data_IF_719296029275
#
_entry.id   IF_719296029275
#
_cell.length_a   1.000
_cell.length_b   1.000
_cell.length_c   1.000
_cell.angle_alpha   90.00
_cell.angle_beta   90.00
_cell.angle_gamma   90.00
#
_symmetry.space_group_name_H-M   'P 1'
#
loop_
_entity.id
_entity.type
_entity.pdbx_description
1 polymer ?
#
# COMPACT_ATOMS: atom_id res chain seq x y z
N UNK A 1 -8.86 12.24 5.69
CA UNK A 1 -7.79 11.34 5.73
C UNK A 1 -7.66 11.23 7.74
N UNK A 2 -8.50 10.46 8.06
CA UNK A 2 -8.85 10.19 9.45
C UNK A 2 -7.29 9.67 10.37
N UNK A 3 -7.14 10.47 11.25
CA UNK A 3 -5.95 9.10 12.33
C UNK A 3 -6.38 8.68 13.54
N UNK A 4 -6.32 7.54 13.52
CA UNK A 4 -6.55 6.70 15.05
C UNK A 4 -5.70 6.62 16.18
N UNK A 5 -4.34 7.44 15.90
CA UNK A 5 -3.52 7.63 17.12
C UNK A 5 -2.54 6.21 16.51
N UNK A 6 -1.70 6.35 18.01
CA UNK A 6 -0.87 4.66 18.19
C UNK A 6 -0.95 3.57 18.30
N UNK A 7 -1.08 2.75 17.63
CA UNK A 7 -1.21 1.14 18.32
C UNK A 7 -0.56 0.51 19.53
N UNK A 8 -1.05 0.02 20.09
CA UNK A 8 -0.91 -0.22 21.75
C UNK A 8 1.10 -1.45 21.02
N UNK A 9 0.44 -2.27 20.25
CA UNK A 9 1.10 -3.23 20.14
C UNK A 9 2.28 -3.00 19.22
N UNK A 10 2.62 -2.27 18.11
CA UNK A 10 3.25 -1.39 17.43
C UNK A 10 3.89 -0.44 17.63
N UNK A 11 3.43 0.40 18.29
CA UNK A 11 3.88 1.98 18.79
C UNK A 11 3.87 2.71 17.51
N UNK A 12 3.25 2.09 16.23
CA UNK A 12 3.03 2.77 15.29
C UNK A 12 2.01 3.97 15.05
N UNK A 13 1.89 5.16 14.31
CA UNK A 13 1.06 5.80 14.02
C UNK A 13 -0.09 5.70 12.76
N UNK A 14 -1.07 4.63 13.06
CA UNK A 14 -2.38 4.21 12.73
C UNK A 14 -3.51 5.61 11.85
N UNK A 15 -3.15 5.22 10.84
CA UNK A 15 -4.03 6.60 9.65
C UNK A 15 -4.44 5.71 8.87
N UNK A 16 -5.93 6.70 8.35
CA UNK A 16 -6.98 5.82 7.18
C UNK A 16 -7.09 7.12 6.30
N UNK A 17 -6.90 6.11 5.17
CA UNK A 17 -6.66 6.90 3.75
C UNK A 17 -7.22 6.45 2.53
N UNK A 18 -7.88 6.80 1.78
CA UNK A 18 -8.55 6.99 0.83
C UNK A 18 -7.73 6.43 -0.49
N UNK A 19 -7.91 5.25 -0.98
CA UNK A 19 -6.64 4.84 -2.22
C UNK A 19 -7.85 3.89 -3.46
N UNK A 20 -7.39 3.57 -4.25
CA UNK A 20 -8.20 2.87 -5.45
C UNK A 20 -8.93 1.92 -5.02
N UNK A 21 -8.45 1.00 -4.12
CA UNK A 21 -9.23 -0.13 -3.75
C UNK A 21 -9.97 0.42 -2.69
N UNK A 22 -10.62 1.23 -2.40
CA UNK A 22 -11.36 1.54 -1.04
C UNK A 22 -10.40 2.07 0.21
N UNK A 23 -10.68 2.61 0.97
CA UNK A 23 -9.90 2.97 2.49
C UNK A 23 -9.15 2.31 2.79
N UNK A 24 -8.51 2.42 3.38
CA UNK A 24 -7.50 1.48 3.96
C UNK A 24 -6.97 2.06 5.21
N UNK A 25 -6.97 1.67 6.30
CA UNK A 25 -5.42 2.03 7.47
C UNK A 25 -4.28 1.46 6.48
N UNK A 26 -3.25 2.58 7.51
CA UNK A 26 -1.68 2.19 7.66
C UNK A 26 -1.13 2.75 8.99
N UNK A 27 0.10 1.83 9.67
CA UNK A 27 0.62 2.07 9.95
C UNK A 27 1.77 2.56 9.96
N UNK A 28 2.33 2.57 8.65
CA UNK A 28 3.57 2.73 8.05
C UNK A 28 4.09 1.39 7.73
N UNK A 29 4.21 0.32 8.42
CA UNK A 29 4.84 -1.07 8.43
C UNK A 29 3.93 -1.92 6.95
N UNK A 30 2.71 -2.03 8.06
CA UNK A 30 1.63 -2.67 6.90
C UNK A 30 0.31 -2.07 7.00
N UNK A 31 -0.60 -2.27 5.54
CA UNK A 31 -1.40 -1.88 5.52
C UNK A 31 -2.53 -2.80 5.74
N UNK A 32 -4.16 -2.20 5.50
CA UNK A 32 -5.16 -3.02 5.87
C UNK A 32 -6.54 -2.51 5.46
N UNK A 33 -6.79 -3.33 4.50
CA UNK A 33 -8.13 -2.53 3.93
C UNK A 33 -9.11 -2.48 4.67
N UNK A 34 -9.97 -1.50 4.66
CA UNK A 34 -11.05 -1.52 5.76
C UNK A 34 -12.48 -2.19 4.53
N UNK A 35 -13.21 -2.98 4.94
CA UNK A 35 -14.53 -3.58 4.80
C UNK A 35 -15.56 -2.87 4.18
N UNK A 36 -15.96 -2.31 2.70
CA UNK A 36 -16.95 -2.14 1.89
C UNK A 36 -18.00 -1.53 3.31
N UNK A 37 -18.58 -2.01 4.12
CA UNK A 37 -19.56 -2.21 4.87
C UNK A 37 -19.51 -1.24 5.89
N UNK A 38 -18.35 -0.96 6.48
CA UNK A 38 -17.63 0.28 7.59
C UNK A 38 -17.32 1.32 6.63
N UNK A 39 -17.76 2.67 7.17
CA UNK A 39 -16.72 3.60 6.33
C UNK A 39 -15.74 4.37 7.18
N UNK A 40 -15.22 5.38 6.70
CA UNK A 40 -14.13 6.05 7.24
C UNK A 40 -14.58 6.92 8.75
N UNK A 41 -15.59 6.80 8.44
CA UNK A 41 -16.33 8.35 9.33
C UNK A 41 -16.42 7.16 10.43
N UNK A 42 -17.66 6.26 10.48
CA UNK A 42 -17.73 5.17 11.55
C UNK A 42 -16.85 4.18 12.11
N UNK A 43 -15.37 4.20 11.68
CA UNK A 43 -14.63 3.16 11.84
C UNK A 43 -13.87 3.97 13.08
N UNK A 44 -13.87 3.30 14.19
CA UNK A 44 -13.18 3.45 15.76
C UNK A 44 -11.73 2.62 15.80
N UNK A 45 -10.94 3.92 16.46
CA UNK A 45 -9.46 3.43 16.67
C UNK A 45 -9.66 2.10 16.82
N UNK A 46 -9.89 1.50 17.62
CA UNK A 46 -9.84 -0.08 17.96
C UNK A 46 -10.25 -1.12 16.67
N UNK A 47 -11.02 -0.94 16.01
CA UNK A 47 -11.58 -1.65 15.20
C UNK A 47 -10.40 -1.46 14.03
N UNK A 48 -9.63 0.04 13.54
CA UNK A 48 -8.60 0.21 13.17
C UNK A 48 -7.18 -1.11 13.50
N UNK A 49 -6.98 -0.79 14.79
CA UNK A 49 -5.79 -1.64 15.52
C UNK A 49 -5.93 -3.25 15.49
N UNK A 50 -7.38 -3.56 15.16
CA UNK A 50 -7.79 -5.02 15.26
C UNK A 50 -7.71 -5.58 13.51
N UNK A 51 -7.94 -4.81 12.49
CA UNK A 51 -7.74 -4.75 11.14
C UNK A 51 -6.29 -4.72 10.77
N UNK A 52 -5.49 -4.36 11.68
CA UNK A 52 -3.79 -4.42 11.27
C UNK A 52 -3.46 -5.24 12.07
N UNK A 53 -3.86 -5.77 12.99
CA UNK A 53 -3.15 -6.89 13.88
C UNK A 53 -3.62 -8.13 13.16
N UNK A 54 -5.11 -8.29 12.95
CA UNK A 54 -5.02 -9.28 12.09
C UNK A 54 -4.55 -9.57 10.96
N UNK A 55 -4.21 -8.43 10.13
CA UNK A 55 -3.09 -8.52 9.22
C UNK A 55 -1.73 -9.10 8.93
N UNK A 56 -1.56 -8.55 10.07
CA UNK A 56 0.12 -8.38 10.91
C UNK A 56 0.37 -10.10 11.12
N UNK A 57 -0.87 -10.90 12.05
CA UNK A 57 -0.73 -12.22 12.19
C UNK A 57 -1.08 -13.10 10.94
N UNK A 58 -1.76 -12.72 9.73
CA UNK A 58 -1.89 -13.28 8.30
C UNK A 58 -0.33 -13.66 7.63
N UNK A 59 0.27 -12.53 7.94
CA UNK A 59 1.62 -12.00 7.27
C UNK A 59 2.50 -12.70 8.47
N UNK A 60 2.52 -13.36 9.58
CA UNK A 60 3.48 -13.60 9.98
C UNK A 60 4.82 -12.75 10.86
N UNK A 61 4.14 -11.31 11.18
CA UNK A 61 5.30 -10.32 11.01
C UNK A 61 5.35 -10.17 12.78
N UNK A 62 6.20 -9.56 13.56
CA UNK A 62 6.10 -9.30 15.36
C UNK A 62 5.94 -7.92 14.96
N UNK A 63 5.37 -7.51 16.51
CA UNK A 63 5.04 -6.07 16.77
C UNK A 63 6.29 -4.98 16.63
N UNK A 64 5.95 -4.30 15.26
CA UNK A 64 6.56 -2.86 14.84
C UNK A 64 7.56 -3.57 13.58
N UNK A 65 7.43 -4.58 12.91
CA UNK A 65 8.22 -4.80 11.86
C UNK A 65 7.35 -5.01 10.78
N UNK A 66 7.76 -4.32 9.42
CA UNK A 66 7.45 -4.17 8.26
C UNK A 66 7.21 -4.89 7.32
N UNK A 67 6.12 -5.47 6.90
CA UNK A 67 5.42 -6.33 5.88
C UNK A 67 6.85 -6.83 4.58
N UNK A 68 7.55 -7.22 4.34
CA UNK A 68 8.19 -7.77 3.16
C UNK A 68 7.54 -7.01 2.41
N UNK A 69 7.75 -5.72 1.62
CA UNK A 69 7.19 -5.77 0.63
C UNK A 69 7.36 -6.83 -0.41
N UNK A 70 5.75 -7.52 -0.63
CA UNK A 70 5.87 -8.67 -1.87
C UNK A 70 6.11 -7.45 -3.33
N UNK A 71 7.18 -8.24 -3.75
CA UNK A 71 8.02 -7.71 -4.61
C UNK A 71 6.93 -6.74 -5.63
N UNK A 72 6.59 -5.87 -5.43
CA UNK A 72 5.91 -4.83 -6.90
C UNK A 72 7.09 -5.54 -8.00
N UNK A 73 6.40 -6.73 -8.62
CA UNK A 73 7.40 -7.13 -10.16
C UNK A 73 7.39 -5.83 -10.61
N UNK A 74 8.69 -5.36 -10.28
CA UNK A 74 9.45 -4.50 -11.98
C UNK A 74 9.28 -5.25 -12.98
N UNK A 75 8.07 -5.42 -13.38
CA UNK A 75 7.79 -4.89 -15.17
C UNK A 75 8.43 -3.68 -15.08
N UNK A 76 9.72 -3.60 -14.92
CA UNK A 76 11.02 -3.08 -15.78
C UNK A 76 10.06 -2.78 -16.62
N UNK A 77 10.42 -0.79 -16.51
CA UNK A 77 10.27 0.18 -17.73
C UNK A 77 11.20 -0.11 -19.06
N UNK A 78 9.87 -1.02 -20.11
CA UNK A 78 10.97 -0.73 -21.20
C UNK A 78 10.24 -0.05 -22.20
N UNK A 79 10.67 1.48 -22.03
CA UNK A 79 10.86 2.56 -22.45
C UNK A 79 11.95 3.08 -23.10
N UNK A 80 13.37 2.58 -24.00
CA UNK A 80 14.44 4.07 -23.97
C UNK A 80 13.38 3.98 -25.77
N UNK A 81 13.39 5.50 -25.95
CA UNK A 81 13.26 5.90 -27.26
C UNK A 81 14.70 5.26 -27.91
N UNK A 82 14.35 4.94 -29.29
CA UNK A 82 15.65 5.71 -30.33
C UNK A 82 15.47 6.52 -31.12
N UNK A 83 16.36 7.78 -31.16
CA UNK A 83 16.08 8.88 -31.63
C UNK A 83 17.52 8.33 -32.59
N UNK A 84 16.53 8.55 -33.84
CA UNK A 84 17.73 8.94 -35.57
C UNK A 84 19.25 8.56 -35.22
N UNK A 85 19.01 7.74 -37.17
CA UNK A 85 20.04 8.15 -37.86
C UNK A 85 19.70 7.49 -39.00
N UNK A 86 19.39 8.15 -40.52
CA UNK A 86 19.71 8.13 -42.02
C UNK A 86 19.56 7.28 -42.43
N UNK A 87 19.34 7.05 -43.63
CA UNK A 87 19.76 6.16 -44.73
C UNK A 87 18.85 6.38 -45.87
N UNK A 88 18.60 7.22 -47.01
CA UNK A 88 18.24 7.36 -48.47
C UNK A 88 17.62 6.09 -49.01
N UNK A 89 16.72 6.34 -49.62
CA UNK A 89 15.21 5.77 -50.88
C UNK A 89 16.61 4.96 -51.85
N UNK A 90 16.50 4.03 -51.64
CA UNK A 90 17.43 3.49 -53.00
C UNK A 90 15.83 2.94 -54.04
N UNK A 91 15.95 3.39 -55.37
CA UNK A 91 15.17 2.98 -56.65
C UNK A 91 15.16 1.23 -56.53
N UNK A 92 13.82 1.01 -56.90
CA UNK A 92 13.79 0.33 -58.59
C UNK A 92 12.62 0.54 -58.67
#
# INVERSE_FOLDING_TARGET
>A
MKEFGEDPASGLNVVAKTGQFGDYVTDGAINATIPKDEKLDELTSDQAFELLAIRREKLGLEPGQAAPKAGRASKKAVAPKKTVKAGTRKKK
#
